data_IF_940468099366
#
_entry.id   IF_940468099366
#
_cell.length_a   1.000
_cell.length_b   1.000
_cell.length_c   1.000
_cell.angle_alpha   90.00
_cell.angle_beta   90.00
_cell.angle_gamma   90.00
#
_symmetry.space_group_name_H-M   'P 1'
#
loop_
_entity.id
_entity.type
_entity.pdbx_description
1 polymer ?
#
# COMPACT_ATOMS: atom_id res chain seq x y z
N UNK A 1 -32.70 -32.60 -22.17
CA UNK A 1 -31.96 -31.08 -22.11
C UNK A 1 -32.11 -29.71 -20.77
N UNK A 2 -31.01 -29.95 -20.77
CA UNK A 2 -30.39 -29.12 -19.83
C UNK A 2 -30.66 -27.77 -19.44
N UNK A 3 -31.94 -27.28 -18.60
CA UNK A 3 -31.90 -25.71 -18.35
C UNK A 3 -31.09 -25.01 -19.22
N UNK A 4 -30.56 -23.63 -19.39
CA UNK A 4 -29.58 -23.12 -18.85
C UNK A 4 -29.47 -22.44 -17.46
N UNK A 5 -27.84 -22.12 -17.28
CA UNK A 5 -27.88 -21.63 -16.29
C UNK A 5 -28.51 -19.92 -16.51
N UNK A 6 -29.04 -19.61 -14.96
CA UNK A 6 -29.78 -18.60 -14.48
C UNK A 6 -28.71 -17.63 -14.49
N UNK A 7 -28.85 -16.59 -15.72
CA UNK A 7 -28.31 -15.45 -15.76
C UNK A 7 -28.73 -14.76 -14.75
N UNK A 8 -27.37 -14.19 -14.00
CA UNK A 8 -27.31 -12.90 -13.13
C UNK A 8 -27.45 -11.73 -13.66
N UNK A 9 -28.71 -11.69 -14.39
CA UNK A 9 -28.83 -10.42 -15.12
C UNK A 9 -29.92 -9.66 -14.83
N UNK A 10 -29.62 -8.45 -13.35
CA UNK A 10 -30.53 -7.19 -12.76
C UNK A 10 -29.54 -7.32 -11.35
N UNK A 11 -28.22 -7.08 -10.94
CA UNK A 11 -27.40 -6.37 -10.27
C UNK A 11 -27.01 -4.66 -10.94
N UNK A 12 -27.70 -4.09 -10.79
CA UNK A 12 -26.89 -2.61 -11.02
C UNK A 12 -25.39 -2.48 -10.33
N UNK A 13 -24.56 -2.32 -11.08
CA UNK A 13 -23.29 -2.92 -10.25
C UNK A 13 -22.14 -1.49 -10.36
N UNK A 14 -22.28 -1.11 -9.24
CA UNK A 14 -22.50 -1.34 -7.71
C UNK A 14 -23.84 -1.08 -7.21
N UNK A 15 -24.34 -2.08 -6.17
CA UNK A 15 -25.60 -1.57 -5.59
C UNK A 15 -25.52 0.22 -5.03
N UNK A 16 -25.98 1.01 -4.79
CA UNK A 16 -26.00 1.92 -4.00
C UNK A 16 -25.30 1.96 -2.43
N UNK A 17 -26.10 0.76 -2.53
CA UNK A 17 -25.70 0.63 -0.36
C UNK A 17 -24.21 0.26 -0.43
N UNK A 18 -23.84 -0.43 -1.12
CA UNK A 18 -22.14 -1.42 -1.65
C UNK A 18 -21.28 -0.01 -1.53
N UNK A 19 -22.07 1.10 -2.18
CA UNK A 19 -21.19 2.49 -2.29
C UNK A 19 -20.96 3.25 -1.39
N UNK A 20 -22.22 3.38 -0.56
CA UNK A 20 -21.97 3.92 0.85
C UNK A 20 -21.46 3.04 1.85
N UNK A 21 -21.36 1.79 1.98
CA UNK A 21 -20.32 1.35 2.66
C UNK A 21 -18.81 2.05 2.41
N UNK A 22 -18.70 1.88 1.09
CA UNK A 22 -17.30 1.82 0.60
C UNK A 22 -16.95 3.67 1.14
N UNK A 23 -17.80 4.37 0.59
CA UNK A 23 -17.17 5.69 1.46
C UNK A 23 -17.22 5.56 2.72
N UNK A 24 -17.87 5.20 3.92
CA UNK A 24 -18.20 4.78 5.02
C UNK A 24 -16.42 4.65 5.71
N UNK A 25 -16.28 3.78 5.10
CA UNK A 25 -15.02 2.83 5.17
C UNK A 25 -13.60 3.61 4.94
N UNK A 26 -13.76 4.97 4.38
CA UNK A 26 -12.70 5.81 4.46
C UNK A 26 -11.97 6.67 5.74
N UNK A 27 -13.35 6.37 6.61
CA UNK A 27 -13.22 7.02 7.91
C UNK A 27 -11.87 5.67 8.89
N UNK A 28 -11.84 4.79 8.27
CA UNK A 28 -11.08 3.57 9.24
C UNK A 28 -9.44 3.82 8.40
N UNK A 29 -9.18 4.79 7.88
CA UNK A 29 -8.06 4.78 6.93
C UNK A 29 -6.90 5.48 8.02
N UNK A 30 -5.73 4.62 8.19
CA UNK A 30 -5.02 5.09 9.01
C UNK A 30 -4.34 6.60 8.86
N UNK A 31 -3.45 7.29 9.77
CA UNK A 31 -2.91 8.53 9.34
C UNK A 31 -1.80 8.41 8.03
N UNK A 32 -1.07 7.30 8.41
CA UNK A 32 0.20 7.10 7.52
C UNK A 32 0.35 5.41 7.17
N UNK A 33 0.40 5.31 5.62
CA UNK A 33 0.43 4.38 4.72
C UNK A 33 1.79 4.19 4.33
N UNK A 34 2.31 3.00 3.77
CA UNK A 34 3.54 2.69 3.14
C UNK A 34 3.30 1.96 2.37
N UNK A 35 4.72 2.34 1.52
CA UNK A 35 4.50 1.59 0.21
C UNK A 35 5.92 0.98 -0.22
N UNK A 36 6.42 -0.17 -0.41
CA UNK A 36 7.67 -0.48 -1.19
C UNK A 36 7.41 -0.11 -2.58
N UNK A 37 7.98 0.41 -3.64
CA UNK A 37 8.44 0.12 -4.93
C UNK A 37 9.75 0.29 -5.48
N UNK A 38 10.12 -0.20 -6.80
CA UNK A 38 10.96 0.29 -7.52
C UNK A 38 10.70 0.67 -8.61
N UNK A 39 11.46 1.20 -9.49
CA UNK A 39 11.35 1.90 -10.84
C UNK A 39 10.80 0.76 -12.08
N UNK A 40 10.96 -0.10 -11.53
CA UNK A 40 10.11 -1.38 -11.98
C UNK A 40 9.00 -2.11 -11.39
N UNK A 41 8.39 -1.28 -10.89
CA UNK A 41 7.52 -1.88 -10.28
C UNK A 41 5.93 -1.54 -11.12
N UNK A 42 5.08 -2.45 -10.41
CA UNK A 42 3.57 -2.55 -11.58
C UNK A 42 3.45 -1.00 -11.57
N UNK A 43 3.21 0.00 -10.21
CA UNK A 43 2.79 1.12 -10.23
C UNK A 43 3.96 2.16 -10.77
N UNK A 44 2.89 3.43 -11.42
CA UNK A 44 4.28 4.10 -12.06
C UNK A 44 4.52 5.27 -10.36
N UNK A 45 6.01 5.07 -10.19
CA UNK A 45 6.35 5.38 -8.97
C UNK A 45 7.82 6.09 -8.84
N UNK A 46 7.86 7.50 -8.44
CA UNK A 46 9.47 8.08 -8.20
C UNK A 46 9.45 9.12 -7.09
N UNK A 47 10.39 9.63 -7.09
CA UNK A 47 10.00 10.81 -5.64
C UNK A 47 8.85 12.04 -5.63
N UNK A 48 8.71 12.40 -7.16
CA UNK A 48 7.55 13.03 -7.38
C UNK A 48 6.36 12.94 -7.95
N UNK A 49 5.94 11.57 -8.16
CA UNK A 49 4.84 10.78 -8.43
C UNK A 49 4.81 9.31 -7.88
N UNK A 50 3.44 9.28 -7.66
CA UNK A 50 2.90 7.57 -7.16
C UNK A 50 1.27 7.61 -7.91
N UNK A 51 1.53 6.36 -8.86
CA UNK A 51 0.61 6.49 -9.74
C UNK A 51 0.28 5.20 -9.97
N UNK A 52 -1.07 4.34 -10.66
CA UNK A 52 -1.36 3.34 -10.93
C UNK A 52 -1.03 3.19 -12.47
N UNK A 53 -0.83 1.72 -13.05
CA UNK A 53 -1.06 1.58 -14.31
C UNK A 53 -1.87 2.53 -15.47
N UNK A 54 -3.12 2.11 -15.29
CA UNK A 54 -4.05 2.53 -16.01
C UNK A 54 -4.60 4.00 -15.14
N UNK A 55 -5.06 4.75 -15.67
CA UNK A 55 -5.72 5.82 -15.55
C UNK A 55 -7.34 5.20 -14.70
N UNK A 56 -7.60 5.67 -13.37
CA UNK A 56 -8.31 5.84 -12.74
C UNK A 56 -9.87 5.63 -14.05
N UNK A 57 -10.62 5.42 -14.00
CA UNK A 57 -12.02 5.44 -14.65
C UNK A 57 -13.51 4.88 -13.46
N UNK A 58 -14.54 5.35 -13.40
CA UNK A 58 -15.52 5.23 -12.38
C UNK A 58 -16.13 3.80 -12.53
N UNK A 59 -15.95 3.47 -11.01
CA UNK A 59 -16.22 1.62 -10.83
C UNK A 59 -17.32 1.53 -11.62
N UNK A 60 -17.50 0.38 -12.18
CA UNK A 60 -18.14 -0.23 -13.25
C UNK A 60 -17.83 -2.07 -13.55
N UNK A 61 -18.87 -2.33 -14.52
CA UNK A 61 -18.53 -4.26 -13.96
C UNK A 61 -17.14 -5.10 -14.03
N UNK A 62 -16.12 -4.10 -15.09
CA UNK A 62 -15.09 -4.28 -15.27
C UNK A 62 -14.03 -4.24 -13.93
N UNK A 63 -14.44 -3.25 -12.68
CA UNK A 63 -14.12 -2.98 -11.75
C UNK A 63 -13.21 -4.59 -10.98
N UNK A 64 -14.27 -5.51 -10.97
CA UNK A 64 -13.99 -6.63 -10.27
C UNK A 64 -12.86 -7.44 -10.79
N UNK A 65 -13.20 -7.54 -12.17
CA UNK A 65 -11.63 -8.38 -12.93
C UNK A 65 -10.89 -7.47 -12.91
N UNK A 66 -10.06 -6.04 -12.07
CA UNK A 66 -9.25 -5.06 -12.27
C UNK A 66 -8.83 -5.40 -11.36
N UNK A 67 -9.46 -5.11 -9.60
CA UNK A 67 -9.40 -5.62 -9.05
C UNK A 67 -8.77 -6.72 -8.26
N UNK A 68 -9.47 -7.98 -9.02
CA UNK A 68 -9.01 -9.43 -9.03
C UNK A 68 -7.83 -9.52 -9.58
N UNK A 69 -7.20 -9.14 -10.69
CA UNK A 69 -6.02 -9.17 -11.41
C UNK A 69 -4.95 -8.43 -10.30
N UNK A 70 -5.11 -7.21 -10.01
CA UNK A 70 -4.37 -6.32 -9.52
C UNK A 70 -3.94 -7.03 -7.79
N UNK A 71 -5.15 -7.81 -6.97
CA UNK A 71 -4.72 -8.67 -5.40
C UNK A 71 -4.19 -9.81 -5.92
N UNK A 72 -4.00 -10.42 -6.35
CA UNK A 72 -3.53 -11.24 -7.89
C UNK A 72 -1.96 -11.04 -8.07
N UNK A 73 -1.62 -9.84 -8.22
CA UNK A 73 -0.21 -9.55 -8.68
C UNK A 73 -0.30 -9.43 -10.08
N UNK A 74 -1.52 -9.74 -10.77
CA UNK A 74 -1.41 -10.07 -12.00
C UNK A 74 -0.97 -8.92 -13.02
N UNK A 75 -0.83 -9.29 -14.07
CA UNK A 75 -0.08 -8.01 -15.29
C UNK A 75 -0.97 -8.42 -16.56
N UNK A 76 -1.66 -9.43 -16.43
CA UNK A 76 -3.04 -9.26 -17.78
C UNK A 76 -3.98 -8.15 -17.71
N UNK A 77 -4.24 -7.30 -16.50
CA UNK A 77 -5.36 -5.92 -16.62
C UNK A 77 -4.15 -4.86 -16.26
N UNK A 78 -4.03 -3.71 -16.49
CA UNK A 78 -3.42 -2.76 -16.42
C UNK A 78 -4.44 -2.09 -15.23
N UNK A 79 -3.99 -2.60 -13.83
CA UNK A 79 -4.35 -2.12 -12.39
C UNK A 79 -4.50 -0.44 -12.72
N UNK A 80 -6.13 0.06 -12.19
CA UNK A 80 -6.02 1.95 -11.75
C UNK A 80 -5.69 2.02 -10.25
N UNK A 81 -5.81 0.45 -9.47
CA UNK A 81 -5.05 0.87 -8.22
C UNK A 81 -3.42 1.45 -7.56
N UNK A 82 -3.40 1.31 -6.56
CA UNK A 82 -2.21 1.29 -6.12
C UNK A 82 -1.82 0.50 -4.67
N UNK A 83 -1.20 -0.20 -4.35
CA UNK A 83 -1.62 -0.87 -2.91
C UNK A 83 -0.29 0.16 -2.27
N UNK A 84 -1.01 0.47 -0.94
CA UNK A 84 -0.62 0.84 0.20
C UNK A 84 -0.80 -0.45 1.32
N UNK A 85 0.51 -0.03 2.08
CA UNK A 85 -0.13 -0.98 3.34
C UNK A 85 -0.13 0.26 4.85
N UNK A 86 -0.72 -0.32 6.10
CA UNK A 86 -0.17 0.43 7.39
C UNK A 86 1.04 -0.01 8.37
N UNK A 87 1.42 -0.90 7.61
CA UNK A 87 2.61 -1.69 8.38
C UNK A 87 3.94 -1.36 7.23
N UNK A 88 4.77 -0.59 8.01
CA UNK A 88 6.06 -0.35 7.72
C UNK A 88 6.93 -1.58 7.59
N UNK A 89 7.06 -2.48 8.26
CA UNK A 89 7.06 -3.91 8.42
C UNK A 89 6.79 -4.88 7.12
N UNK A 90 5.76 -4.52 6.76
CA UNK A 90 5.48 -5.14 5.58
C UNK A 90 6.09 -4.58 4.18
N UNK A 91 6.03 -3.58 4.45
CA UNK A 91 6.62 -2.33 3.28
C UNK A 91 8.19 -2.77 2.88
N UNK A 92 8.83 -2.96 4.22
CA UNK A 92 10.51 -3.48 4.40
C UNK A 92 10.78 -4.88 4.11
N UNK A 93 9.95 -5.62 4.64
CA UNK A 93 10.00 -7.29 4.25
C UNK A 93 10.13 -7.29 2.17
N UNK A 94 8.71 -6.57 1.75
CA UNK A 94 8.93 -6.60 0.76
C UNK A 94 10.06 -6.29 -0.25
N UNK A 95 10.64 -4.88 0.35
CA UNK A 95 12.14 -4.45 0.02
C UNK A 95 12.98 -5.02 -0.36
N UNK A 96 13.50 -5.84 1.36
CA UNK A 96 14.14 -6.95 1.60
C UNK A 96 14.04 -8.11 -0.14
N UNK A 97 12.66 -8.81 0.32
CA UNK A 97 12.67 -9.92 -1.06
C UNK A 97 12.90 -9.55 -2.35
N UNK A 98 12.76 -7.91 -2.57
CA UNK A 98 13.27 -7.46 -3.70
C UNK A 98 14.41 -7.53 -4.18
N UNK A 99 15.35 -6.71 -2.91
CA UNK A 99 17.02 -6.61 -3.00
C UNK A 99 17.33 -8.56 -3.47
N UNK A 100 16.59 -9.07 -2.31
CA UNK A 100 17.07 -10.31 -2.98
C UNK A 100 17.05 -10.75 -3.96
N UNK A 101 15.54 -10.72 -4.93
CA UNK A 101 15.27 -11.74 -6.01
C UNK A 101 16.09 -10.30 -7.17
N UNK A 102 16.77 -11.49 -7.61
CA UNK A 102 17.84 -10.70 -8.91
C UNK A 102 17.31 -9.90 -10.43
N UNK A 103 15.67 -9.87 -9.79
CA UNK A 103 15.02 -10.17 -10.95
C UNK A 103 14.41 -8.54 -11.02
N UNK A 104 14.86 -7.76 -10.40
CA UNK A 104 14.49 -5.95 -10.44
C UNK A 104 15.33 -5.61 -11.40
N UNK A 105 15.40 -4.45 -12.08
CA UNK A 105 15.96 -3.38 -12.78
C UNK A 105 15.30 -2.55 -12.60
N UNK A 106 16.94 -1.15 -12.27
CA UNK A 106 17.02 -0.09 -11.92
C UNK A 106 17.40 1.21 -13.18
N UNK A 107 16.57 1.49 -14.18
CA UNK A 107 17.40 1.85 -15.31
C UNK A 107 17.15 3.27 -14.98
N UNK A 108 17.05 3.83 -14.06
CA UNK A 108 16.64 4.89 -13.35
C UNK A 108 17.70 5.69 -12.12
N UNK A 109 18.67 4.61 -11.77
CA UNK A 109 19.33 4.96 -10.19
C UNK A 109 18.61 4.98 -8.97
N UNK A 110 17.43 4.90 -8.80
CA UNK A 110 16.56 5.16 -7.46
C UNK A 110 16.65 4.56 -7.03
N UNK A 111 16.76 2.85 -7.64
CA UNK A 111 16.93 2.04 -6.25
C UNK A 111 15.54 1.09 -6.12
N UNK A 112 15.08 0.65 -5.01
CA UNK A 112 14.16 0.24 -4.60
C UNK A 112 14.06 1.61 -2.93
N UNK A 113 12.79 1.94 -3.17
CA UNK A 113 12.47 2.82 -2.15
C UNK A 113 11.49 2.35 -1.16
N UNK A 114 11.23 3.51 -0.46
CA UNK A 114 9.83 3.08 0.62
C UNK A 114 9.62 4.81 0.85
N UNK A 115 8.27 4.76 0.42
CA UNK A 115 7.20 5.68 0.47
C UNK A 115 6.80 5.30 1.73
N UNK A 116 6.24 6.79 2.66
CA UNK A 116 5.19 7.38 3.92
C UNK A 116 4.49 8.46 2.92
N UNK A 117 3.06 7.64 3.07
CA UNK A 117 2.00 8.69 2.28
C UNK A 117 1.53 9.01 4.04
N UNK A 118 1.44 10.85 4.28
CA UNK A 118 0.24 11.05 5.19
C UNK A 118 -1.02 11.61 5.05
N UNK A 119 -1.64 10.65 5.09
CA UNK A 119 -3.47 10.61 4.32
C UNK A 119 -4.17 11.83 4.91
N UNK A 120 -3.99 12.57 5.69
CA UNK A 120 -4.49 13.58 5.93
C UNK A 120 -4.29 14.86 5.14
N UNK A 121 -2.99 15.09 4.42
CA UNK A 121 -2.54 16.03 3.43
C UNK A 121 -3.32 15.10 1.92
N UNK A 122 -3.74 14.07 1.46
CA UNK A 122 -4.63 13.95 0.40
C UNK A 122 -5.48 14.19 0.47
N UNK A 123 -5.84 15.19 -1.24
CA UNK A 123 -6.87 15.45 -1.32
C UNK A 123 -8.21 14.04 -1.46
N UNK A 124 -9.62 14.72 -1.03
CA UNK A 124 -10.38 13.94 -0.89
C UNK A 124 -11.08 13.30 -1.99
N UNK A 125 -10.43 14.02 -3.55
CA UNK A 125 -10.60 13.43 -4.85
C UNK A 125 -10.07 12.55 -5.10
N UNK A 126 -9.12 11.58 -4.36
CA UNK A 126 -8.04 10.44 -4.48
C UNK A 126 -8.32 9.31 -3.61
N UNK A 127 -9.27 8.75 -3.69
CA UNK A 127 -9.95 7.79 -2.99
C UNK A 127 -8.93 7.20 -2.67
N UNK A 128 -8.81 6.70 -1.38
CA UNK A 128 -8.27 5.15 -0.96
C UNK A 128 -8.79 4.44 0.05
N UNK A 129 -9.24 3.34 0.01
CA UNK A 129 -9.88 2.27 0.00
C UNK A 129 -9.38 0.99 1.09
N UNK A 130 -10.29 0.35 2.01
CA UNK A 130 -9.53 -0.65 2.89
C UNK A 130 -9.67 -1.62 1.40
N UNK A 131 -8.61 -2.81 1.16
CA UNK A 131 -9.07 -3.89 0.33
C UNK A 131 -10.25 -4.58 0.53
N UNK A 132 -9.92 -5.30 1.99
CA UNK A 132 -11.27 -5.90 1.79
C UNK A 132 -12.63 -5.18 1.63
N UNK A 133 -12.47 -4.41 2.08
CA UNK A 133 -13.54 -3.11 1.79
C UNK A 133 -14.22 -3.35 -0.13
N UNK A 134 -13.21 -3.48 -0.61
CA UNK A 134 -13.71 -3.10 -2.23
C UNK A 134 -13.83 -4.70 -2.37
N UNK A 135 -13.20 -5.43 -1.43
CA UNK A 135 -13.09 -7.02 -2.44
C UNK A 135 -14.87 -7.48 -2.00
N UNK A 136 -15.54 -7.18 -0.90
CA UNK A 136 -16.92 -6.69 -0.06
C UNK A 136 -17.48 -6.33 -1.21
N UNK A 137 -17.67 -4.83 -1.64
CA UNK A 137 -18.48 -3.99 -2.56
C UNK A 137 -18.60 -4.72 -3.80
N UNK A 138 -17.39 -5.65 -4.36
CA UNK A 138 -17.16 -6.07 -5.53
C UNK A 138 -17.73 -7.21 -6.00
N UNK A 139 -17.80 -8.01 -4.77
CA UNK A 139 -18.22 -9.60 -4.50
C UNK A 139 -17.38 -10.43 -4.81
N UNK A 140 -15.94 -10.42 -4.33
CA UNK A 140 -14.73 -10.84 -4.36
C UNK A 140 -14.68 -11.77 -3.19
N UNK A 141 -14.45 -13.31 -3.93
CA UNK A 141 -14.41 -14.20 -2.30
C UNK A 141 -13.76 -14.49 -1.72
N UNK A 142 -13.72 -14.20 -0.68
CA UNK A 142 -12.93 -14.53 0.61
C UNK A 142 -11.54 -15.24 0.54
N UNK A 143 -12.24 -16.32 0.03
CA UNK A 143 -11.17 -17.49 0.39
C UNK A 143 -10.48 -17.88 -1.25
N UNK A 144 -10.73 -17.29 -1.95
CA UNK A 144 -9.61 -17.33 -2.87
C UNK A 144 -8.12 -16.95 -2.76
N UNK A 145 -7.09 -17.37 -3.29
CA UNK A 145 -6.06 -17.93 -3.73
C UNK A 145 -5.37 -16.27 -3.93
N UNK A 146 -6.02 -15.43 -3.54
CA UNK A 146 -5.11 -14.13 -3.51
C UNK A 146 -3.80 -13.99 -2.62
N UNK A 147 -2.52 -13.65 -2.82
CA UNK A 147 -1.57 -14.24 -1.98
C UNK A 147 -1.40 -13.33 -0.59
N UNK A 148 -1.84 -14.51 -0.03
CA UNK A 148 -1.52 -14.82 1.51
C UNK A 148 -1.32 -13.86 2.45
N UNK A 149 -0.71 -12.21 2.25
CA UNK A 149 -1.32 -11.27 3.40
C UNK A 149 -2.36 -11.04 3.11
N UNK A 150 -2.58 -10.89 4.71
CA UNK A 150 -4.00 -10.77 5.11
C UNK A 150 -4.28 -9.15 4.24
N UNK A 151 -5.52 -9.07 3.47
CA UNK A 151 -5.95 -7.67 3.28
C UNK A 151 -6.35 -7.27 3.77
N UNK A 152 -6.32 -7.23 5.37
CA UNK A 152 -6.74 -6.19 6.08
C UNK A 152 -5.52 -5.12 6.64
N UNK A 153 -4.07 -5.53 5.75
CA UNK A 153 -3.20 -4.57 6.00
C UNK A 153 -3.27 -3.91 4.69
N UNK A 154 -3.45 -3.90 3.47
CA UNK A 154 -4.12 -3.37 2.53
C UNK A 154 -4.90 -2.52 1.78
N UNK A 155 -4.60 -1.59 1.84
CA UNK A 155 -5.33 -0.19 1.05
C UNK A 155 -4.88 0.04 -0.34
N UNK A 156 -6.19 0.44 -1.02
CA UNK A 156 -5.86 0.60 -2.56
C UNK A 156 -6.19 2.27 -3.04
N UNK A 157 -5.03 3.27 -3.40
CA UNK A 157 -5.60 4.37 -3.52
C UNK A 157 -6.00 4.12 -5.48
N UNK A 158 -7.30 4.42 -5.31
CA UNK A 158 -7.78 4.39 -7.00
C UNK A 158 -7.52 6.52 -7.81
N UNK A 159 -6.15 6.48 -7.88
CA UNK A 159 -6.04 7.72 -7.47
C UNK A 159 -4.37 8.01 -8.18
N UNK A 160 -3.74 8.94 -8.10
CA UNK A 160 -2.25 9.24 -8.26
C UNK A 160 -2.11 10.55 -6.86
N UNK A 161 -1.11 10.26 -6.63
CA UNK A 161 -0.30 11.62 -5.53
C UNK A 161 0.53 11.84 -6.24
N UNK A 162 1.00 13.32 -5.67
CA UNK A 162 1.44 14.12 -6.71
C UNK A 162 2.57 15.04 -5.25
N UNK A 163 3.84 15.27 -5.56
CA UNK A 163 4.72 16.04 -4.31
C UNK A 163 4.69 17.08 -5.49
N UNK A 164 4.00 18.50 -5.27
CA UNK A 164 3.61 19.57 -5.81
C UNK A 164 4.45 20.55 -4.93
N UNK A 165 5.42 22.08 -4.99
CA UNK A 165 5.67 22.66 -4.41
C UNK A 165 4.49 23.51 -3.34
N UNK A 166 5.63 23.52 -2.23
CA UNK A 166 5.04 23.83 -0.88
C UNK A 166 4.41 22.67 -0.61
N UNK A 167 3.78 21.88 -0.90
CA UNK A 167 3.01 20.58 -0.71
C UNK A 167 3.35 19.39 -0.92
N UNK A 168 3.98 18.84 0.48
CA UNK A 168 4.75 17.50 0.23
C UNK A 168 3.73 16.47 0.79
N UNK A 169 3.28 15.36 0.16
CA UNK A 169 2.44 14.51 0.08
C UNK A 169 2.55 13.16 1.04
N UNK A 170 3.78 12.98 0.16
CA UNK A 170 4.63 11.41 0.73
C UNK A 170 5.89 11.92 0.58
N UNK A 171 6.48 11.10 1.41
CA UNK A 171 8.38 11.21 1.60
C UNK A 171 8.76 9.84 1.11
N UNK A 172 10.20 9.77 0.41
CA UNK A 172 10.89 8.43 -0.09
C UNK A 172 12.32 8.64 0.27
N UNK A 173 12.77 7.32 0.76
CA UNK A 173 13.57 6.84 0.61
C UNK A 173 14.48 5.75 0.17
N UNK A 174 15.60 5.56 -0.60
CA UNK A 174 16.04 4.44 -0.78
C UNK A 174 16.51 3.74 0.46
N UNK A 175 15.78 2.23 0.10
CA UNK A 175 16.14 1.79 1.46
C UNK A 175 17.93 1.12 1.65
N UNK A 176 18.56 1.27 0.25
CA UNK A 176 20.39 1.67 0.56
C UNK A 176 20.38 2.59 1.57
N UNK A 177 19.41 3.71 1.04
CA UNK A 177 19.86 4.95 2.11
C UNK A 177 19.49 4.92 3.04
N UNK A 178 18.67 3.95 4.02
CA UNK A 178 17.83 3.22 5.09
C UNK A 178 18.90 2.73 5.72
N UNK A 179 19.74 1.65 5.06
CA UNK A 179 20.58 0.94 5.43
C UNK A 179 21.91 1.87 5.87
N UNK A 180 22.25 2.54 5.15
CA UNK A 180 23.34 3.16 5.29
C UNK A 180 23.98 4.60 6.16
N UNK A 181 22.12 4.98 6.90
CA UNK A 181 22.27 5.53 7.62
C UNK A 181 21.87 5.25 9.10
N UNK A 182 21.71 4.01 8.64
CA UNK A 182 21.40 2.68 10.22
C UNK A 182 20.39 3.25 10.87
N UNK A 183 18.97 3.63 9.81
CA UNK A 183 18.02 3.72 10.07
C UNK A 183 17.15 2.44 10.88
N UNK A 184 17.62 1.38 10.14
CA UNK A 184 17.58 0.43 11.06
C UNK A 184 17.28 0.13 12.29
N UNK A 185 18.19 1.13 13.08
CA UNK A 185 18.37 1.61 14.40
C UNK A 185 18.08 2.02 15.24
N UNK A 186 17.01 2.51 14.53
CA UNK A 186 15.63 3.12 14.74
C UNK A 186 14.44 2.04 15.57
N UNK A 187 14.32 1.00 14.53
CA UNK A 187 13.82 -0.30 15.05
C UNK A 187 14.41 -1.59 15.56
N UNK A 188 14.05 -1.58 17.01
CA UNK A 188 14.40 -2.74 17.73
C UNK A 188 14.32 -3.64 17.09
N UNK A 189 12.90 -4.29 16.41
CA UNK A 189 13.13 -5.49 15.87
C UNK A 189 14.59 -5.57 14.49
N UNK A 190 15.53 -4.84 13.90
CA UNK A 190 15.73 -4.25 13.13
C UNK A 190 17.36 -4.51 13.54
N UNK A 191 17.37 -4.08 14.88
CA UNK A 191 18.58 -3.83 15.32
C UNK A 191 19.43 -5.65 15.56
N UNK A 192 18.55 -6.65 15.78
CA UNK A 192 19.00 -7.77 16.49
C UNK A 192 18.36 -9.04 15.61
N UNK A 193 19.01 -9.12 14.16
CA UNK A 193 17.97 -10.19 13.50
C UNK A 193 18.19 -11.36 13.26
N UNK A 194 17.94 -12.21 13.62
CA UNK A 194 18.43 -13.37 14.10
C UNK A 194 16.60 -14.47 13.28
N UNK A 195 16.73 -15.55 13.52
CA UNK A 195 15.58 -16.25 12.75
C UNK A 195 14.34 -15.56 13.72
N UNK A 196 13.97 -15.12 14.83
CA UNK A 196 13.51 -14.20 16.05
C UNK A 196 13.04 -12.77 15.11
N UNK A 197 13.54 -12.09 13.97
CA UNK A 197 13.00 -11.40 13.26
C UNK A 197 11.82 -11.90 12.22
N UNK A 198 11.73 -13.02 11.79
CA UNK A 198 10.29 -13.99 11.38
C UNK A 198 9.55 -14.35 12.26
N UNK A 199 10.41 -14.81 13.50
CA UNK A 199 9.10 -15.58 14.83
C UNK A 199 8.41 -14.09 15.49
N UNK A 200 8.96 -13.12 15.26
CA UNK A 200 8.83 -11.78 15.80
C UNK A 200 7.91 -10.59 15.23
N UNK A 201 7.97 -11.35 13.39
CA UNK A 201 6.93 -10.37 12.65
C UNK A 201 5.60 -11.30 12.96
N UNK A 202 5.74 -12.79 13.12
CA UNK A 202 4.74 -13.89 13.56
C UNK A 202 4.18 -12.99 14.43
N UNK A 203 4.45 -13.02 15.80
CA UNK A 203 4.71 -13.33 16.87
C UNK A 203 3.53 -11.36 16.75
N UNK A 204 4.27 -10.04 16.31
CA UNK A 204 4.03 -8.52 16.18
C UNK A 204 2.65 -9.32 15.10
N UNK A 205 2.38 -9.63 14.67
CA UNK A 205 1.30 -9.97 13.41
C UNK A 205 0.20 -10.91 14.27
N UNK A 206 0.41 -11.82 15.37
CA UNK A 206 -0.27 -12.39 16.47
C UNK A 206 -0.73 -11.55 17.43
N UNK A 207 0.06 -10.58 17.45
CA UNK A 207 0.09 -9.42 19.05
C UNK A 207 -1.08 -8.54 18.77
N UNK A 208 -0.97 -8.05 17.20
CA UNK A 208 -1.47 -6.76 16.52
C UNK A 208 -2.90 -7.10 16.23
N UNK A 209 -2.95 -8.86 15.95
CA UNK A 209 -4.39 -9.58 15.87
C UNK A 209 -5.59 -9.50 16.98
N UNK A 210 -4.50 -9.58 18.10
CA UNK A 210 -5.13 -9.49 19.43
C UNK A 210 -5.73 -8.40 19.95
N UNK A 211 -5.03 -7.52 19.01
CA UNK A 211 -5.13 -5.76 20.05
C UNK A 211 -6.15 -4.99 19.01
N UNK A 212 -6.78 -6.04 18.14
CA UNK A 212 -7.96 -5.47 17.71
C UNK A 212 -9.00 -4.15 18.55
N UNK A 213 -8.26 -3.05 19.49
CA UNK A 213 -8.82 -2.35 20.10
C UNK A 213 -7.30 -1.50 20.48
N UNK A 214 -7.00 -0.56 19.17
CA UNK A 214 -5.91 0.81 19.69
C UNK A 214 -4.83 1.06 18.30
N UNK A 215 -5.51 2.23 17.45
CA UNK A 215 -4.58 2.83 16.20
C UNK A 215 -3.18 3.28 16.64
N UNK A 216 -2.29 3.54 18.26
CA UNK A 216 -2.13 4.41 18.69
C UNK A 216 -0.45 3.74 18.42
N UNK A 217 0.23 2.76 18.21
CA UNK A 217 1.48 2.64 18.26
C UNK A 217 2.18 2.96 16.94
N UNK A 218 1.16 2.48 15.90
CA UNK A 218 1.57 2.66 14.59
C UNK A 218 2.37 3.76 14.14
N UNK A 219 1.04 4.78 14.93
CA UNK A 219 0.98 5.92 14.23
C UNK A 219 2.42 6.89 15.03
N UNK A 220 2.68 6.30 16.26
CA UNK A 220 3.89 6.90 16.71
C UNK A 220 5.16 6.42 16.43
N UNK A 221 5.15 5.11 16.08
CA UNK A 221 6.28 4.51 14.67
C UNK A 221 6.39 5.42 13.78
N UNK A 222 4.89 5.58 12.59
CA UNK A 222 5.26 6.28 11.18
C UNK A 222 5.66 7.70 12.04
N UNK A 223 4.99 8.24 12.88
CA UNK A 223 5.76 9.73 13.49
C UNK A 223 7.16 9.74 13.51
N UNK A 224 8.11 8.29 14.20
CA UNK A 224 8.95 8.97 14.52
C UNK A 224 9.78 8.43 13.60
N UNK A 225 9.48 7.84 12.58
CA UNK A 225 9.66 7.46 11.07
C UNK A 225 10.23 8.88 10.91
N UNK A 226 9.22 9.55 9.71
CA UNK A 226 9.06 10.93 9.73
C UNK A 226 9.44 12.50 10.19
N UNK A 227 9.30 12.21 11.38
CA UNK A 227 10.44 12.82 11.83
C UNK A 227 11.69 12.61 11.33
N UNK A 228 12.15 11.54 11.77
CA UNK A 228 14.11 11.67 11.31
C UNK A 228 14.08 11.50 9.73
N UNK A 229 12.92 11.69 9.06
CA UNK A 229 13.09 11.37 7.19
C UNK A 229 13.00 13.48 7.61
N UNK A 230 12.26 13.92 8.05
CA UNK A 230 11.97 15.44 7.56
C UNK A 230 13.21 16.34 8.00
N UNK A 231 14.17 15.71 8.97
CA UNK A 231 15.34 16.33 9.54
C UNK A 231 16.22 15.89 8.06
N UNK A 232 16.08 14.60 7.43
CA UNK A 232 16.83 14.46 6.24
C UNK A 232 16.71 14.76 5.65
N UNK A 233 15.39 14.89 4.84
CA UNK A 233 15.25 16.03 3.62
C UNK A 233 15.53 17.43 3.99
N UNK A 234 15.29 18.09 5.02
CA UNK A 234 15.66 19.53 5.27
C UNK A 234 17.25 19.52 5.43
N UNK A 235 18.05 18.57 6.23
CA UNK A 235 19.61 18.26 5.96
C UNK A 235 19.83 19.00 4.55
N UNK A 236 19.21 17.64 3.20
CA UNK A 236 19.14 17.35 2.19
C UNK A 236 18.90 18.45 1.20
N UNK A 237 17.87 19.79 1.56
CA UNK A 237 17.51 21.03 1.17
C UNK A 237 18.39 22.49 1.34
N UNK A 238 18.84 22.16 2.60
CA UNK A 238 20.22 23.20 2.96
C UNK A 238 21.10 23.34 1.92
N UNK A 239 21.26 22.40 0.85
CA UNK A 239 22.56 22.33 -0.51
C UNK A 239 21.51 23.39 -1.27
N UNK A 240 20.50 24.14 -1.40
CA UNK A 240 20.43 24.78 -2.39
C UNK A 240 20.32 26.50 -1.66
#
# INVERSE_FOLDING_TARGET
MDSPPSSISGREFPDPLDLQTLQDSRSTIPRYLFKCYSPSSGSRCSTGFIGPRARPTTFGPHTQDILECHLRWGKQIRSEFVSWTNSILVALVYAIRKLEGQDWRDPTGEGICIAVLDTSTVPETVPIYPAGTLMKTFGLPDDAPYKRYNHSWEFLMHGRVRNTPCIQRYSVVAVQEFIDNNFYQVFEPFQSPDQRLWARMDELRKELWKQNTGSSDMDRIAANFMLSFSFLLLWHSQQC
#
